data_IF_692092836390
#
_entry.id   IF_692092836390
#
_cell.length_a   1.000
_cell.length_b   1.000
_cell.length_c   1.000
_cell.angle_alpha   90.00
_cell.angle_beta   90.00
_cell.angle_gamma   90.00
#
_symmetry.space_group_name_H-M   'P 1'
#
loop_
_entity.id
_entity.type
_entity.pdbx_description
1 polymer ?
#
# COMPACT_ATOMS: atom_id res chain seq x y z
N UNK A 1 9.97 18.41 19.11
CA UNK A 1 9.34 17.32 18.22
C UNK A 1 9.11 16.06 19.50
N UNK A 2 7.99 15.02 19.12
CA UNK A 2 7.89 13.99 19.77
C UNK A 2 8.77 13.00 19.32
N UNK A 3 8.92 11.99 20.27
CA UNK A 3 10.28 10.62 20.11
C UNK A 3 9.21 9.83 18.74
N UNK A 4 7.86 9.47 19.02
CA UNK A 4 7.17 9.32 18.47
C UNK A 4 7.54 9.64 16.57
N UNK A 5 6.87 10.86 16.51
CA UNK A 5 7.13 11.38 14.86
C UNK A 5 9.03 11.30 14.27
N UNK A 6 9.78 11.58 15.22
CA UNK A 6 11.09 11.03 15.00
C UNK A 6 11.45 10.11 14.42
N UNK A 7 11.15 8.62 15.00
CA UNK A 7 10.68 7.63 14.32
C UNK A 7 10.42 6.93 13.38
N UNK A 8 9.06 7.84 13.50
CA UNK A 8 8.01 7.80 12.28
C UNK A 8 8.39 8.26 11.09
N UNK A 9 8.94 9.30 10.50
CA UNK A 9 9.81 10.10 9.61
C UNK A 9 11.06 9.35 9.42
N UNK A 10 12.00 8.88 9.90
CA UNK A 10 13.04 8.25 10.30
C UNK A 10 12.57 6.72 9.28
N UNK A 11 11.70 6.34 9.66
CA UNK A 11 11.24 5.16 9.05
C UNK A 11 10.90 4.88 7.79
N UNK A 12 10.77 6.05 6.79
CA UNK A 12 10.12 6.91 5.40
C UNK A 12 11.70 7.25 4.93
N UNK A 13 13.09 7.05 5.50
CA UNK A 13 13.84 7.66 5.06
C UNK A 13 14.61 9.29 5.69
N UNK A 14 13.56 9.83 6.17
CA UNK A 14 13.75 10.97 6.38
C UNK A 14 14.45 11.42 7.71
N UNK A 15 15.63 12.53 7.98
CA UNK A 15 16.18 12.73 8.84
C UNK A 15 15.77 14.16 9.32
N UNK A 16 14.90 14.18 9.96
CA UNK A 16 14.08 15.52 10.24
C UNK A 16 14.29 16.14 11.64
N UNK A 17 15.22 17.35 12.13
CA UNK A 17 15.87 18.00 13.16
C UNK A 17 14.23 18.39 13.70
N UNK A 18 14.23 19.00 15.25
CA UNK A 18 13.15 19.79 15.83
C UNK A 18 12.92 21.20 14.78
N UNK A 19 13.59 21.47 14.41
CA UNK A 19 14.05 23.13 13.89
C UNK A 19 13.20 23.08 12.69
N UNK A 20 13.42 22.09 11.92
CA UNK A 20 12.73 22.05 10.34
C UNK A 20 11.33 21.43 10.37
N UNK A 21 10.93 21.08 11.61
CA UNK A 21 9.45 20.96 11.76
C UNK A 21 8.50 21.99 11.68
N UNK A 22 7.68 21.84 10.55
CA UNK A 22 6.32 22.95 10.29
C UNK A 22 5.27 22.04 10.51
N UNK A 23 3.81 23.21 10.08
CA UNK A 23 2.71 22.05 10.06
C UNK A 23 2.09 21.35 8.94
N UNK A 24 3.16 21.44 7.63
CA UNK A 24 3.24 21.00 6.68
C UNK A 24 3.45 19.40 6.71
N UNK A 25 4.73 19.58 7.35
CA UNK A 25 5.64 17.94 7.49
C UNK A 25 4.92 17.30 8.48
N UNK A 26 4.20 18.31 9.35
CA UNK A 26 2.97 17.24 10.27
C UNK A 26 2.11 16.50 9.65
N UNK A 27 1.28 17.42 9.30
CA UNK A 27 0.04 16.86 8.50
C UNK A 27 0.34 15.90 7.81
N UNK A 28 1.34 16.18 6.96
CA UNK A 28 2.01 15.39 5.75
C UNK A 28 2.17 14.26 5.91
N UNK A 29 3.01 13.78 7.61
CA UNK A 29 3.94 12.47 8.45
C UNK A 29 2.37 12.03 8.88
N UNK A 30 1.17 12.33 9.20
CA UNK A 30 -0.35 11.99 9.66
C UNK A 30 -0.91 11.63 8.82
N UNK A 31 -1.09 12.28 7.74
CA UNK A 31 -1.70 11.47 6.21
C UNK A 31 -0.38 9.98 6.05
N UNK A 32 0.80 9.92 5.50
CA UNK A 32 1.41 8.78 5.61
C UNK A 32 0.80 7.66 6.75
N UNK A 33 0.97 8.07 8.22
CA UNK A 33 1.12 7.05 9.39
C UNK A 33 -0.76 6.56 8.62
N UNK A 34 -1.65 7.34 8.45
CA UNK A 34 -3.02 6.85 8.15
C UNK A 34 -3.07 5.67 7.01
N UNK A 35 -2.14 6.02 6.10
CA UNK A 35 -2.14 4.81 5.42
C UNK A 35 -1.26 4.23 5.43
N UNK A 36 -0.16 3.65 6.64
CA UNK A 36 0.29 2.51 7.35
C UNK A 36 -0.73 2.13 7.80
N UNK A 37 -1.47 2.73 9.07
CA UNK A 37 -2.87 1.73 9.51
C UNK A 37 -3.63 1.82 8.45
N UNK A 38 -3.72 1.55 7.20
CA UNK A 38 -5.02 0.95 6.15
C UNK A 38 -4.33 -0.77 6.14
N UNK A 39 -2.77 -0.84 5.88
CA UNK A 39 -2.06 -1.31 5.70
C UNK A 39 -2.04 -2.57 6.77
N UNK A 40 -1.95 -2.00 7.87
CA UNK A 40 -1.57 -3.36 8.81
C UNK A 40 -2.91 -3.70 9.14
N UNK A 41 -4.25 -2.96 9.08
CA UNK A 41 -5.64 -3.24 9.30
C UNK A 41 -5.99 -4.55 8.14
N UNK A 42 -5.35 -4.36 7.06
CA UNK A 42 -5.61 -5.30 6.00
C UNK A 42 -4.81 -6.52 6.27
N UNK A 43 -3.40 -6.91 7.15
CA UNK A 43 -2.32 -7.39 6.95
C UNK A 43 -2.94 -9.12 6.75
N UNK A 44 -3.82 -9.67 8.45
CA UNK A 44 -4.19 -10.81 8.23
C UNK A 44 -5.32 -10.99 7.33
N UNK A 45 -6.09 -10.21 6.63
CA UNK A 45 -6.83 -10.40 5.52
C UNK A 45 -5.87 -10.77 4.56
N UNK A 46 -4.77 -10.35 4.06
CA UNK A 46 -4.01 -9.87 2.85
C UNK A 46 -2.66 -11.50 3.04
N UNK A 47 -2.72 -11.78 3.99
CA UNK A 47 -1.58 -13.28 4.48
C UNK A 47 -2.60 -14.13 3.88
N UNK A 48 -4.20 -14.08 4.47
CA UNK A 48 -5.07 -15.49 4.03
C UNK A 48 -5.21 -15.45 3.04
N UNK A 49 -4.98 -14.15 2.29
CA UNK A 49 -5.23 -14.31 0.79
C UNK A 49 -4.42 -14.87 -0.21
N UNK A 50 -2.99 -14.51 -0.02
CA UNK A 50 -1.49 -15.26 0.01
C UNK A 50 -1.53 -16.76 0.12
N UNK A 51 -1.75 -16.75 0.95
CA UNK A 51 -2.36 -18.34 1.68
C UNK A 51 -2.82 -19.36 0.79
N UNK A 52 -4.07 -18.96 0.40
CA UNK A 52 -5.30 -19.10 -0.81
C UNK A 52 -4.44 -18.86 -2.10
N UNK A 53 -3.90 -18.17 -2.50
CA UNK A 53 -3.23 -18.27 -4.06
C UNK A 53 -2.33 -19.41 -4.26
N UNK A 54 -1.62 -19.40 -3.30
CA UNK A 54 -0.52 -20.68 -2.97
C UNK A 54 -1.01 -22.37 -3.00
N UNK A 55 -2.28 -22.54 -1.91
CA UNK A 55 -3.07 -23.61 -1.54
C UNK A 55 -3.82 -23.88 -2.35
N UNK A 56 -4.60 -23.20 -3.40
CA UNK A 56 -5.42 -23.33 -4.23
C UNK A 56 -4.88 -23.40 -5.76
N UNK A 57 -4.02 -22.65 -5.80
CA UNK A 57 -3.65 -22.31 -7.25
C UNK A 57 -1.93 -22.63 -7.85
N UNK A 58 -1.30 -22.76 -6.24
CA UNK A 58 0.04 -22.65 -6.95
C UNK A 58 0.84 -21.38 -7.10
N UNK A 59 0.25 -20.17 -6.66
CA UNK A 59 0.84 -18.86 -7.02
C UNK A 59 1.18 -18.52 -6.03
N UNK A 60 2.87 -18.78 -6.10
CA UNK A 60 3.84 -17.98 -5.24
C UNK A 60 3.88 -16.59 -4.26
N UNK A 61 3.23 -16.11 -3.65
CA UNK A 61 2.75 -14.41 -3.38
C UNK A 61 4.29 -13.68 -2.28
N UNK A 62 5.22 -14.41 -2.12
CA UNK A 62 6.08 -14.37 -1.09
C UNK A 62 6.63 -12.62 -1.21
N UNK A 63 6.92 -12.16 -2.42
CA UNK A 63 7.20 -10.77 -2.72
C UNK A 63 6.08 -10.03 -2.89
N UNK A 64 4.97 -10.00 -2.74
CA UNK A 64 4.00 -9.29 -3.08
C UNK A 64 3.47 -8.61 -2.03
N UNK A 65 3.47 -7.24 -2.40
CA UNK A 65 2.82 -6.48 -1.37
C UNK A 65 1.55 -5.92 -1.16
N UNK A 66 1.07 -5.21 -0.33
CA UNK A 66 -0.47 -5.25 0.09
C UNK A 66 -1.04 -4.77 -1.29
N UNK A 67 -0.75 -4.02 -2.36
CA UNK A 67 -1.33 -3.50 -3.14
C UNK A 67 -1.40 -4.26 -4.55
N UNK A 68 -0.25 -5.43 -4.69
CA UNK A 68 -0.39 -6.44 -5.25
C UNK A 68 -1.58 -7.68 -5.22
N UNK A 69 -1.62 -7.60 -3.76
CA UNK A 69 -2.01 -9.12 -3.28
C UNK A 69 -3.49 -8.98 -3.13
N UNK A 70 -4.13 -7.53 -3.28
CA UNK A 70 -5.47 -6.62 -3.54
C UNK A 70 -5.90 -6.84 -4.63
N UNK A 71 -4.85 -6.27 -5.36
CA UNK A 71 -5.33 -6.54 -6.83
C UNK A 71 -5.35 -8.16 -7.56
N UNK A 72 -5.02 -8.92 -7.32
CA UNK A 72 -4.93 -10.27 -7.59
C UNK A 72 -6.33 -11.13 -6.66
N UNK A 73 -6.33 -10.68 -5.68
CA UNK A 73 -7.81 -10.59 -4.77
C UNK A 73 -9.30 -10.48 -5.52
N UNK A 74 -9.15 -8.93 -6.28
CA UNK A 74 -10.20 -8.10 -6.93
C UNK A 74 -9.82 -9.15 -8.51
N UNK A 75 -8.40 -9.46 -8.93
CA UNK A 75 -9.10 -10.23 -10.33
C UNK A 75 -9.75 -11.78 -9.96
N UNK A 76 -9.80 -12.53 -9.29
CA UNK A 76 -9.96 -13.52 -9.11
C UNK A 76 -11.92 -13.60 -8.80
N UNK A 77 -11.90 -12.30 -8.14
CA UNK A 77 -13.60 -12.15 -7.65
C UNK A 77 -13.96 -11.68 -8.87
N UNK A 78 -13.08 -10.74 -10.16
CA UNK A 78 -14.06 -10.46 -11.03
C UNK A 78 -13.36 -10.29 -12.28
N UNK A 79 -12.73 -11.71 -13.14
CA UNK A 79 -12.01 -12.26 -14.07
C UNK A 79 -12.61 -11.17 -15.54
N UNK A 80 -13.68 -10.72 -15.45
CA UNK A 80 -14.12 -10.09 -16.69
C UNK A 80 -13.06 -8.63 -16.68
N UNK A 81 -12.88 -8.28 -15.37
CA UNK A 81 -12.54 -6.66 -15.70
C UNK A 81 -10.67 -6.70 -16.14
N UNK A 82 -10.36 -5.75 -16.95
CA UNK A 82 -8.86 -5.99 -17.60
C UNK A 82 -7.67 -4.75 -17.05
N UNK A 83 -8.17 -3.93 -16.56
CA UNK A 83 -7.53 -2.69 -16.29
C UNK A 83 -6.71 -2.84 -14.70
N UNK A 84 -5.72 -4.01 -14.63
CA UNK A 84 -4.77 -4.34 -13.59
C UNK A 84 -3.28 -4.22 -14.09
N UNK A 85 -3.39 -4.61 -15.26
CA UNK A 85 -1.83 -4.68 -15.43
C UNK A 85 -0.14 -3.48 -15.12
N UNK A 86 -0.81 -2.24 -14.64
CA UNK A 86 0.15 -1.26 -14.09
C UNK A 86 0.58 -2.30 -12.69
N UNK A 87 -0.06 -2.98 -11.97
CA UNK A 87 0.04 -3.93 -11.20
C UNK A 87 0.35 -5.44 -10.81
N UNK A 88 0.16 -6.09 -11.90
CA UNK A 88 0.45 -7.32 -12.34
C UNK A 88 0.99 -7.55 -13.33
N UNK A 89 2.04 -8.92 -13.64
CA UNK A 89 2.65 -8.77 -14.72
C UNK A 89 1.34 -9.94 -15.69
N UNK A 90 1.69 -9.85 -16.87
CA UNK A 90 0.59 -10.44 -17.97
C UNK A 90 0.73 -12.04 -17.49
N UNK A 91 1.72 -12.11 -17.50
CA UNK A 91 1.39 -14.05 -16.83
C UNK A 91 0.59 -13.93 -15.90
N UNK A 92 0.99 -13.38 -14.53
CA UNK A 92 0.16 -13.62 -13.63
C UNK A 92 -1.17 -13.17 -13.78
N UNK A 93 -1.69 -11.81 -14.55
CA UNK A 93 -3.37 -11.32 -14.58
C UNK A 93 -3.89 -12.63 -15.48
N UNK A 94 -3.18 -13.72 -16.53
CA UNK A 94 -3.54 -14.21 -17.37
C UNK A 94 -3.78 -15.55 -16.30
N UNK A 95 -2.94 -16.00 -15.49
CA UNK A 95 -2.86 -17.24 -14.62
C UNK A 95 -4.07 -16.70 -13.56
N UNK A 96 -3.98 -16.06 -13.53
CA UNK A 96 -5.51 -15.56 -12.22
C UNK A 96 -6.71 -15.28 -12.61
N UNK A 97 -6.93 -15.07 -13.88
CA UNK A 97 -8.01 -15.03 -14.33
C UNK A 97 -8.61 -16.79 -14.69
N UNK A 98 -7.60 -17.53 -15.49
CA UNK A 98 -7.90 -18.94 -15.65
C UNK A 98 -7.77 -19.71 -14.39
N UNK A 99 -7.78 -19.50 -12.91
CA UNK A 99 -7.67 -19.59 -11.68
C UNK A 99 -9.08 -19.24 -11.14
N UNK A 100 -9.60 -18.49 -11.44
CA UNK A 100 -10.85 -18.04 -11.07
C UNK A 100 -11.92 -18.33 -10.43
N UNK A 101 -12.48 -19.47 -11.25
CA UNK A 101 -13.14 -20.38 -10.79
C UNK A 101 -13.27 -21.00 -9.56
N UNK A 102 -11.68 -21.49 -9.53
CA UNK A 102 -11.51 -21.95 -8.20
C UNK A 102 -11.75 -21.42 -7.11
N UNK A 103 -11.76 -19.83 -6.81
CA UNK A 103 -12.12 -19.60 -5.68
C UNK A 103 -13.73 -18.73 -5.24
N UNK A 104 -14.09 -19.46 -6.46
CA UNK A 104 -15.86 -19.82 -6.18
C UNK A 104 -16.37 -20.13 -4.66
N UNK A 105 -17.08 -19.08 -3.86
CA UNK A 105 -17.53 -19.37 -2.43
C UNK A 105 -16.27 -19.24 -1.45
N UNK A 106 -14.96 -19.31 -1.68
CA UNK A 106 -13.49 -19.01 -0.87
C UNK A 106 -13.52 -17.20 -1.01
N UNK A 107 -13.92 -16.62 -1.43
CA UNK A 107 -13.99 -15.30 -1.47
C UNK A 107 -15.08 -14.34 -1.84
N UNK A 108 -14.97 -13.12 -0.62
CA UNK A 108 -16.20 -12.80 -0.79
C UNK A 108 -16.43 -11.24 -1.33
N UNK A 109 -17.12 -11.04 -2.87
CA UNK A 109 -16.92 -10.25 -3.74
C UNK A 109 -16.83 -8.79 -3.63
N UNK A 110 -18.20 -8.66 -2.29
CA UNK A 110 -18.34 -7.15 -1.86
C UNK A 110 -16.75 -7.20 -1.20
N UNK A 111 -16.49 -7.97 -0.03
CA UNK A 111 -15.00 -7.70 0.24
C UNK A 111 -13.90 -7.56 0.18
N UNK A 112 -13.89 -8.05 -1.04
CA UNK A 112 -12.97 -8.12 -1.83
C UNK A 112 -12.26 -6.46 -2.96
N UNK A 113 -13.73 -5.65 -3.92
CA UNK A 113 -14.06 -4.57 -3.51
C UNK A 113 -13.52 -3.46 -2.79
N UNK A 114 -14.09 -3.85 -1.74
CA UNK A 114 -13.69 -2.92 -0.06
C UNK A 114 -12.51 -2.57 0.14
N UNK A 115 -11.90 -4.00 -0.07
CA UNK A 115 -10.22 -4.25 0.46
C UNK A 115 -9.33 -3.39 -0.42
N UNK A 116 -9.48 -3.83 -1.92
CA UNK A 116 -8.77 -3.49 -3.32
C UNK A 116 -9.35 -1.77 -2.90
N UNK A 117 -10.62 -1.25 -3.13
CA UNK A 117 -10.49 0.22 -2.90
C UNK A 117 -9.54 0.85 -1.88
N UNK A 118 -9.87 0.73 -0.65
CA UNK A 118 -9.00 1.04 0.77
C UNK A 118 -7.78 0.86 0.22
N UNK A 119 -7.14 -0.45 0.17
CA UNK A 119 -5.60 -0.46 -0.37
C UNK A 119 -5.36 0.46 -1.25
N UNK A 120 -5.78 0.49 -2.44
CA UNK A 120 -5.70 1.23 -3.81
C UNK A 120 -5.14 2.74 -3.21
N UNK A 121 -6.48 3.26 -2.88
CA UNK A 121 -6.39 4.76 -2.55
C UNK A 121 -5.50 5.12 -1.45
N UNK A 122 -4.97 4.15 -0.21
CA UNK A 122 -4.09 4.70 0.60
C UNK A 122 -2.67 4.11 -0.13
N UNK A 123 -2.53 3.32 -0.79
CA UNK A 123 -1.26 3.18 -1.94
C UNK A 123 -0.97 4.48 -2.93
N UNK A 124 -1.89 5.11 -3.56
CA UNK A 124 -1.59 6.56 -4.23
C UNK A 124 -1.36 7.33 -3.09
N UNK A 125 -2.34 7.73 -2.31
CA UNK A 125 -1.75 8.67 -1.47
C UNK A 125 -0.50 8.61 -0.43
N UNK A 126 -0.10 7.16 -0.40
CA UNK A 126 0.87 7.15 0.59
C UNK A 126 2.13 7.41 -0.53
N UNK A 127 2.30 7.15 -1.91
CA UNK A 127 3.33 7.27 -2.54
C UNK A 127 3.15 9.14 -3.04
N UNK A 128 2.27 10.12 -2.90
CA UNK A 128 1.99 11.28 -2.86
C UNK A 128 2.62 11.70 -2.34
N UNK A 129 1.83 11.23 -0.92
CA UNK A 129 2.58 12.09 0.48
C UNK A 129 4.20 11.80 0.94
N UNK A 130 4.86 10.32 0.53
CA UNK A 130 5.97 10.31 0.48
C UNK A 130 6.87 11.14 -0.03
N UNK A 131 6.47 11.61 -1.44
CA UNK A 131 7.05 12.59 -2.32
C UNK A 131 6.87 13.49 -1.83
N UNK A 132 5.77 14.40 -1.49
CA UNK A 132 5.92 15.41 -0.91
C UNK A 132 6.51 15.68 0.23
N UNK A 133 6.60 14.92 0.98
CA UNK A 133 7.25 15.09 2.15
C UNK A 133 8.78 15.26 2.34
N UNK A 134 9.14 14.52 1.12
CA UNK A 134 10.69 14.52 0.67
C UNK A 134 10.91 16.02 0.02
N UNK A 135 10.03 16.89 0.04
CA UNK A 135 10.44 18.27 -1.11
C UNK A 135 10.35 18.50 0.22
N UNK A 136 9.30 18.23 1.58
CA UNK A 136 9.30 19.57 2.39
C UNK A 136 10.39 19.36 3.75
N UNK A 137 10.86 18.29 3.63
CA UNK A 137 11.81 18.21 4.30
C UNK A 137 13.13 18.85 3.91
N UNK A 138 13.15 18.71 2.21
CA UNK A 138 14.76 19.28 1.73
C UNK A 138 14.57 21.13 1.72
N UNK A 139 12.92 22.13 1.51
CA UNK A 139 13.09 23.42 1.50
C UNK A 139 13.12 23.14 3.26
N UNK A 140 13.18 22.52 3.99
CA UNK A 140 12.79 23.13 5.45
C UNK A 140 14.86 23.20 6.31
N UNK A 141 15.46 22.09 5.49
CA UNK A 141 16.99 22.20 5.97
C UNK A 141 17.53 23.00 5.52
N UNK A 142 17.06 23.27 4.11
CA UNK A 142 17.56 24.31 3.18
C UNK A 142 17.28 26.19 4.20
N UNK A 143 16.30 26.24 4.99
CA UNK A 143 16.04 27.20 5.44
C UNK A 143 16.33 27.41 6.59
N UNK A 144 16.84 26.15 7.47
CA UNK A 144 17.35 26.29 8.53
C UNK A 144 19.15 26.02 8.10
N UNK A 145 20.01 25.88 7.18
CA UNK A 145 21.20 26.43 6.85
C UNK A 145 21.54 27.73 6.79
N UNK A 146 20.41 28.64 6.10
CA UNK A 146 20.65 30.06 5.71
C UNK A 146 20.47 30.68 7.10
N UNK A 147 19.71 30.30 7.99
CA UNK A 147 19.44 31.20 9.07
C UNK A 147 20.43 31.02 10.33
#
# INVERSE_FOLDING_TARGET
>A
MSQGLKMFLSRYGFDVEPEMLNEQIVATAGALFRCDAVFKNYLEYLANASWRFENVSGIKCEHWGALKLATAQKVVCFPEEDDFHEVLSEDELIKLKEEAPKYKDLVSKPHCIRTYEEISKAHQVRAEKRRLLGSLVKEAKAACEKG
#
